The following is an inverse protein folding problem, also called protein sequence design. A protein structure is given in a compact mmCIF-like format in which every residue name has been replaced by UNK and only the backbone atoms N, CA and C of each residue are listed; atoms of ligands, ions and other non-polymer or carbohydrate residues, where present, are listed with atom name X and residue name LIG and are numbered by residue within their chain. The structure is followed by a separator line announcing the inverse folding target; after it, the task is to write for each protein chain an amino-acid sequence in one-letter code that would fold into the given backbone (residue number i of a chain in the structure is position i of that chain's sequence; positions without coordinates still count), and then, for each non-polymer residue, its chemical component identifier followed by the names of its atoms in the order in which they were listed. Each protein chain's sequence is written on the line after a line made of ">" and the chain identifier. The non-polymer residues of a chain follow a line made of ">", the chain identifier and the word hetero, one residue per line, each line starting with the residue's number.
data_IF_594014317015
#
_entry.id   IF_594014317015
#
_cell.length_a   1.000
_cell.length_b   1.000
_cell.length_c   1.000
_cell.angle_alpha   90.00
_cell.angle_beta   90.00
_cell.angle_gamma   90.00
#
_symmetry.space_group_name_H-M   'P 1'
#
loop_
_entity.id
_entity.type
_entity.pdbx_description
1 polymer ?
#
# COMPACT_ATOMS: atom_id res chain seq x y z
N UNK A 1 -1.74 2.72 -24.05
CA UNK A 1 -1.13 3.17 -24.03
C UNK A 1 -1.00 4.22 -22.80
N UNK A 2 -1.98 5.17 -23.11
CA UNK A 2 -2.17 6.51 -22.93
C UNK A 2 -2.67 6.84 -21.83
N UNK A 3 -3.54 6.08 -21.46
CA UNK A 3 -3.82 5.31 -19.64
C UNK A 3 -3.20 5.73 -18.52
N UNK A 4 -1.96 5.19 -18.95
CA UNK A 4 -0.79 4.33 -18.23
C UNK A 4 -0.13 5.42 -17.80
N UNK A 5 0.15 6.16 -19.57
CA UNK A 5 1.18 8.09 -19.54
C UNK A 5 0.46 8.72 -18.17
N UNK A 6 -0.77 8.68 -18.78
CA UNK A 6 -1.58 9.93 -17.44
C UNK A 6 -1.49 9.50 -16.25
N UNK A 7 -1.30 8.48 -15.74
CA UNK A 7 -1.58 7.58 -13.99
C UNK A 7 0.46 7.95 -14.16
N UNK A 8 1.16 7.52 -14.60
CA UNK A 8 2.47 7.87 -13.98
C UNK A 8 2.87 9.48 -13.72
N UNK A 9 2.27 10.22 -14.95
CA UNK A 9 2.18 11.60 -14.72
C UNK A 9 1.65 12.40 -13.43
N UNK A 10 0.50 11.61 -13.45
CA UNK A 10 -0.52 11.73 -11.96
C UNK A 10 -0.11 11.31 -10.56
N UNK A 11 0.60 10.17 -10.94
CA UNK A 11 2.06 9.86 -9.57
C UNK A 11 3.06 11.05 -9.45
N UNK A 12 3.83 11.35 -10.01
CA UNK A 12 4.45 12.20 -10.39
C UNK A 12 4.17 13.71 -9.85
N UNK A 13 3.15 14.59 -10.20
CA UNK A 13 2.13 15.23 -9.66
C UNK A 13 2.31 15.45 -8.12
N UNK A 14 1.59 14.24 -7.95
CA UNK A 14 0.82 13.95 -6.85
C UNK A 14 2.35 14.16 -6.00
N UNK A 15 3.94 13.12 -5.92
CA UNK A 15 4.45 12.91 -5.20
C UNK A 15 5.19 14.58 -4.88
N UNK A 16 5.12 15.30 -6.00
CA UNK A 16 5.81 16.44 -6.38
C UNK A 16 5.00 17.71 -5.56
N UNK A 17 4.15 17.43 -5.42
CA UNK A 17 2.85 18.53 -4.89
C UNK A 17 2.84 17.70 -3.28
N UNK A 18 2.86 16.81 -2.84
CA UNK A 18 3.34 16.00 -1.67
C UNK A 18 4.82 17.00 -0.81
N UNK A 19 5.72 16.46 -1.80
CA UNK A 19 6.62 17.18 -1.27
C UNK A 19 6.77 18.77 -0.79
N UNK A 20 6.66 19.58 -1.46
CA UNK A 20 6.06 21.20 -1.82
C UNK A 20 5.18 21.14 -0.58
N UNK A 21 4.00 21.02 -0.48
CA UNK A 21 3.10 21.16 0.71
C UNK A 21 3.37 20.55 2.10
N UNK A 22 4.21 19.55 2.13
CA UNK A 22 4.75 19.15 3.66
C UNK A 22 5.78 19.38 4.12
N UNK A 23 6.87 20.12 3.26
CA UNK A 23 7.96 20.67 3.65
C UNK A 23 8.57 22.04 3.26
N UNK A 24 7.54 22.41 1.85
CA UNK A 24 8.06 23.81 1.58
C UNK A 24 6.54 24.74 1.76
N UNK A 25 5.80 24.63 1.92
CA UNK A 25 4.43 25.65 1.42
C UNK A 25 4.21 25.81 3.36
N UNK A 26 4.04 27.57 3.05
CA UNK A 26 3.56 28.32 4.57
C UNK A 26 2.40 27.32 5.23
N UNK A 27 2.42 27.30 6.15
CA UNK A 27 1.29 27.10 7.49
C UNK A 27 -0.14 27.77 7.03
N UNK A 28 -1.09 27.77 7.21
CA UNK A 28 -2.52 28.30 6.59
C UNK A 28 -3.59 27.14 6.36
N UNK A 29 -4.60 27.82 6.43
CA UNK A 29 -5.71 27.19 5.94
C UNK A 29 -5.43 26.46 4.63
N UNK A 30 -5.31 27.28 3.45
CA UNK A 30 -5.29 26.75 2.11
C UNK A 30 -4.59 25.45 2.30
N UNK A 31 -3.14 25.59 2.76
CA UNK A 31 -1.90 24.72 2.91
C UNK A 31 -2.79 23.25 3.48
N UNK A 32 -3.37 23.29 4.70
CA UNK A 32 -4.21 22.21 5.65
C UNK A 32 -5.27 21.20 4.14
N UNK A 33 -5.64 22.46 3.62
CA UNK A 33 -6.41 21.53 2.80
C UNK A 33 -6.23 20.88 1.73
N UNK A 34 -4.67 21.34 0.94
CA UNK A 34 -4.28 20.78 0.40
C UNK A 34 -3.18 19.06 0.99
N UNK A 35 -2.83 19.37 1.60
CA UNK A 35 -2.34 18.55 2.41
C UNK A 35 -2.98 17.08 2.43
N UNK A 36 -4.72 17.66 3.38
CA UNK A 36 -5.41 16.55 2.85
C UNK A 36 -6.06 16.05 2.04
N UNK A 37 -6.31 17.05 0.48
CA UNK A 37 -6.59 16.40 -0.47
C UNK A 37 -5.44 15.66 -1.19
N UNK A 38 -4.05 15.70 -0.94
CA UNK A 38 -2.99 15.13 -1.29
C UNK A 38 -3.32 13.90 -0.59
N UNK A 39 -3.36 13.62 0.41
CA UNK A 39 -3.41 12.44 1.57
C UNK A 39 -4.25 11.33 0.79
N UNK A 40 -5.63 11.87 0.75
CA UNK A 40 -6.96 11.24 0.14
C UNK A 40 -6.64 10.92 -1.15
N UNK A 41 -5.79 11.51 -2.31
CA UNK A 41 -5.83 11.41 -3.24
C UNK A 41 -4.93 10.30 -3.63
N UNK A 42 -3.73 9.88 -2.91
CA UNK A 42 -2.95 9.37 -3.20
C UNK A 42 -3.51 7.43 -3.46
N UNK A 43 -4.38 7.00 -2.01
CA UNK A 43 -4.84 6.35 -2.22
C UNK A 43 -6.11 5.75 -3.18
N UNK A 44 -6.40 6.89 -4.00
CA UNK A 44 -7.52 6.87 -5.10
C UNK A 44 -6.62 6.52 -6.19
N UNK A 45 -5.57 6.92 -6.30
CA UNK A 45 -4.74 6.92 -7.37
C UNK A 45 -4.21 5.38 -7.45
N UNK A 46 -3.93 4.86 -6.08
CA UNK A 46 -3.67 3.64 -5.85
C UNK A 46 -4.82 2.60 -6.24
N UNK A 47 -5.86 2.76 -6.12
CA UNK A 47 -7.26 1.78 -5.87
C UNK A 47 -7.61 2.63 -7.85
N UNK A 48 -7.27 3.69 -8.73
CA UNK A 48 -7.35 3.72 -10.29
C UNK A 48 -5.96 2.47 -10.41
N UNK A 49 -5.20 2.33 -9.90
CA UNK A 49 -3.82 2.08 -10.84
C UNK A 49 -4.44 0.01 -10.67
N UNK A 50 -5.23 -0.21 -9.63
CA UNK A 50 -5.51 -1.59 -9.14
C UNK A 50 -6.96 -1.85 -10.31
N UNK A 51 -7.80 -1.41 -10.80
CA UNK A 51 -8.84 -1.31 -11.38
C UNK A 51 -8.89 -1.32 -12.80
N UNK A 52 -7.49 -0.37 -13.62
CA UNK A 52 -6.89 -0.36 -14.78
C UNK A 52 -6.31 -1.86 -14.67
N UNK A 53 -5.40 -2.39 -13.84
CA UNK A 53 -5.33 -3.70 -13.59
C UNK A 53 -6.25 -4.70 -13.92
N UNK A 54 -7.39 -4.67 -13.12
CA UNK A 54 -8.05 -5.45 -13.43
C UNK A 54 -8.79 -5.83 -14.67
N UNK A 55 -9.06 -4.46 -15.27
CA UNK A 55 -9.69 -4.36 -16.56
C UNK A 55 -8.96 -5.10 -17.73
N UNK A 56 -7.30 -4.76 -17.37
CA UNK A 56 -6.52 -5.59 -18.32
C UNK A 56 -6.52 -7.14 -18.07
N UNK A 57 -6.37 -7.18 -16.97
CA UNK A 57 -6.55 -9.03 -17.05
C UNK A 57 -7.88 -9.95 -17.04
N UNK A 58 -9.11 -8.92 -16.99
CA UNK A 58 -10.48 -9.25 -17.25
C UNK A 58 -10.85 -9.80 -15.91
N UNK A 59 -12.19 -8.98 -15.09
CA UNK A 59 -12.27 -9.47 -14.11
C UNK A 59 -12.43 -10.94 -13.63
N UNK A 60 -12.65 -11.68 -14.70
CA UNK A 60 -13.47 -13.59 -15.06
C UNK A 60 -12.17 -13.64 -14.81
N UNK A 61 -10.89 -13.50 -15.26
CA UNK A 61 -10.06 -14.76 -14.83
C UNK A 61 -9.19 -14.53 -13.19
N UNK A 62 -8.68 -15.87 -13.10
CA UNK A 62 -8.06 -15.83 -11.86
C UNK A 62 -6.87 -14.79 -11.30
N UNK A 63 -6.01 -14.06 -12.19
CA UNK A 63 -5.54 -13.03 -11.84
C UNK A 63 -6.57 -11.88 -11.97
N UNK A 64 -7.71 -11.79 -12.65
CA UNK A 64 -8.57 -10.31 -12.45
C UNK A 64 -8.92 -10.26 -11.02
N UNK A 65 -9.12 -11.47 -10.86
CA UNK A 65 -9.99 -11.31 -9.30
C UNK A 65 -8.87 -11.36 -8.44
N UNK A 66 -7.45 -11.60 -8.14
CA UNK A 66 -7.07 -11.39 -7.17
C UNK A 66 -6.78 -9.97 -6.79
N UNK A 67 -6.06 -9.04 -8.22
CA UNK A 67 -5.98 -7.59 -8.04
C UNK A 67 -7.61 -7.15 -7.78
N UNK A 68 -8.53 -7.50 -8.21
CA UNK A 68 -9.95 -6.58 -7.48
C UNK A 68 -9.73 -6.98 -6.01
N UNK A 69 -9.51 -8.19 -5.39
CA UNK A 69 -9.42 -8.42 -4.14
C UNK A 69 -8.62 -7.51 -3.60
N UNK A 70 -7.68 -7.07 -4.07
CA UNK A 70 -6.28 -6.27 -3.44
C UNK A 70 -6.79 -4.78 -3.23
N UNK A 71 -7.33 -4.64 -4.56
CA UNK A 71 -8.06 -3.37 -5.02
C UNK A 71 -9.39 -2.78 -4.07
N UNK A 72 -10.26 -3.73 -3.32
CA UNK A 72 -10.85 -3.27 -2.48
C UNK A 72 -10.59 -2.78 -1.23
N UNK A 73 -9.24 -4.16 -0.80
CA UNK A 73 -8.61 -3.68 0.62
C UNK A 73 -8.12 -2.01 0.13
N UNK A 74 -7.43 -1.34 -0.48
CA UNK A 74 -7.39 -0.34 -1.03
C UNK A 74 -8.42 0.89 -1.16
N UNK A 75 -9.05 0.31 -1.00
CA UNK A 75 -10.70 1.00 -1.22
C UNK A 75 -11.18 1.22 0.27
N UNK A 76 -11.03 0.20 0.79
CA UNK A 76 -11.44 0.52 2.06
C UNK A 76 -9.86 1.23 2.63
N UNK A 77 -9.01 1.56 2.30
CA UNK A 77 -8.21 2.41 2.76
C UNK A 77 -8.66 3.80 2.47
N UNK A 78 -9.13 4.31 1.21
CA UNK A 78 -9.06 5.19 0.89
C UNK A 78 -10.26 5.61 1.41
N UNK A 79 -11.31 4.88 1.47
CA UNK A 79 -12.99 5.32 2.48
C UNK A 79 -12.48 5.73 3.84
N UNK A 80 -11.41 5.27 5.03
CA UNK A 80 -10.31 5.35 6.08
C UNK A 80 -9.95 6.90 6.15
N UNK A 81 -9.34 7.01 5.21
CA UNK A 81 -8.48 8.22 4.92
C UNK A 81 -9.65 9.24 4.51
N UNK A 82 -10.71 8.98 3.57
CA UNK A 82 -11.70 10.31 3.79
C UNK A 82 -12.27 10.24 5.04
N UNK A 83 -12.74 9.29 5.54
CA UNK A 83 -13.05 9.62 7.24
C UNK A 83 -12.32 10.42 8.21
N UNK A 84 -11.06 10.17 8.37
CA UNK A 84 -9.97 10.64 9.09
C UNK A 84 -9.85 11.62 8.63
N UNK A 85 -9.84 12.55 7.28
CA UNK A 85 -9.48 13.35 6.85
C UNK A 85 -10.84 14.42 7.05
N UNK A 86 -11.56 13.88 7.35
CA UNK A 86 -13.16 14.26 7.40
C UNK A 86 -13.36 14.93 9.00
N UNK A 87 -12.92 13.75 9.75
CA UNK A 87 -13.04 14.36 11.33
C UNK A 87 -11.94 15.22 11.70
N UNK A 88 -10.59 15.25 11.66
CA UNK A 88 -9.70 15.93 11.85
C UNK A 88 -9.96 17.66 10.65
N UNK A 89 -10.20 17.55 9.73
CA UNK A 89 -10.00 18.89 9.09
C UNK A 89 -11.79 19.28 9.03
N UNK A 90 -12.42 18.51 8.80
CA UNK A 90 -13.95 19.33 8.85
C UNK A 90 -14.35 19.34 10.24
N UNK A 91 -14.53 18.22 11.16
CA UNK A 91 -15.42 17.99 12.51
C UNK A 91 -14.23 18.77 13.75
N UNK A 92 -12.93 19.05 13.21
CA UNK A 92 -11.87 19.50 14.58
C UNK A 92 -11.95 18.41 15.57
N UNK A 93 -11.86 17.33 15.29
CA UNK A 93 -12.34 16.31 16.56
C UNK A 93 -10.62 15.26 16.38
N UNK A 94 -10.82 14.57 17.06
CA UNK A 94 -9.33 13.48 16.93
C UNK A 94 -10.01 12.37 16.74
N UNK A 95 -9.40 12.18 15.33
CA UNK A 95 -9.77 10.97 14.53
C UNK A 95 -9.73 9.41 14.97
N UNK A 96 -8.80 9.49 15.86
CA UNK A 96 -8.59 8.23 16.65
C UNK A 96 -9.12 8.01 17.71
N UNK A 97 -9.24 6.90 18.35
CA UNK A 97 -10.09 5.95 16.90
C UNK A 97 -11.63 6.13 16.98
N UNK A 98 -11.96 6.02 15.32
CA UNK A 98 -12.84 6.47 15.12
C UNK A 98 -13.66 5.36 14.23
N UNK A 99 -14.86 6.02 13.19
CA UNK A 99 -15.39 4.94 12.43
C UNK A 99 -13.78 4.37 11.31
N UNK A 100 -13.32 5.78 10.78
CA UNK A 100 -12.11 5.18 9.86
C UNK A 100 -11.10 4.06 10.40
N UNK A 101 -11.04 3.66 11.87
CA UNK A 101 -10.24 2.89 11.78
C UNK A 101 -11.22 0.99 11.47
N UNK A 102 -12.09 1.07 11.90
CA UNK A 102 -12.99 0.23 10.88
C UNK A 102 -12.42 0.11 9.32
N UNK A 103 -12.25 0.74 8.82
CA UNK A 103 -12.32 0.51 7.47
C UNK A 103 -10.12 0.45 7.09
N UNK A 104 -9.77 1.02 7.98
CA UNK A 104 -8.77 0.44 8.07
C UNK A 104 -8.38 -1.29 8.55
N UNK A 105 -9.06 -1.88 9.12
CA UNK A 105 -8.80 -3.09 9.92
C UNK A 105 -9.41 -3.68 9.13
N UNK A 106 -10.51 -3.37 8.23
CA UNK A 106 -11.49 -4.41 7.70
C UNK A 106 -10.55 -4.24 5.94
N UNK A 107 -9.67 -3.33 5.13
CA UNK A 107 -9.20 -3.31 4.11
C UNK A 107 -7.98 -4.52 4.56
N UNK A 108 -7.02 -4.94 5.60
CA UNK A 108 -5.87 -5.89 6.01
C UNK A 108 -7.02 -7.33 5.40
N UNK A 109 -7.86 -8.02 5.39
CA UNK A 109 -9.07 -9.16 5.43
C UNK A 109 -8.80 -9.04 3.94
N UNK A 110 -9.32 -8.68 2.37
CA UNK A 110 -9.03 -8.19 1.23
C UNK A 110 -7.54 -8.56 0.48
N UNK A 111 -6.88 -7.10 1.47
CA UNK A 111 -5.08 -6.72 0.88
C UNK A 111 -4.38 -8.64 1.64
N UNK A 112 -4.78 -9.04 2.65
CA UNK A 112 -4.45 -10.39 2.71
C UNK A 112 -4.46 -11.44 2.39
N UNK A 113 -6.21 -11.84 1.61
CA UNK A 113 -6.46 -12.77 1.05
C UNK A 113 -6.18 -12.71 -0.36
N UNK A 114 -6.46 -11.47 -0.92
CA UNK A 114 -5.25 -11.43 -2.63
C UNK A 114 -3.88 -11.71 -2.52
N UNK A 115 -2.95 -11.30 -1.32
CA UNK A 115 -1.68 -11.90 -1.80
C UNK A 115 -1.94 -13.39 -1.38
N UNK A 116 -2.61 -13.97 -0.42
CA UNK A 116 -2.61 -15.67 -0.60
C UNK A 116 -2.68 -16.13 -1.83
N UNK A 117 -3.73 -16.03 -1.78
CA UNK A 117 -4.38 -16.43 -2.99
C UNK A 117 -3.49 -16.21 -4.44
N UNK A 118 -2.58 -14.81 -4.43
CA UNK A 118 -1.63 -14.48 -5.67
C UNK A 118 -0.43 -15.66 -5.11
N UNK A 119 -0.29 -15.50 -3.60
CA UNK A 119 1.06 -16.98 -3.26
C UNK A 119 0.74 -18.36 -4.02
N UNK A 120 -0.54 -18.59 -3.65
CA UNK A 120 -1.08 -20.19 -3.95
C UNK A 120 -1.24 -20.70 -6.06
N UNK A 121 -1.42 -18.79 -6.47
CA UNK A 121 -1.30 -18.79 -8.07
C UNK A 121 0.18 -19.21 -8.09
N UNK A 122 0.68 -18.78 -7.88
CA UNK A 122 2.53 -18.56 -8.11
C UNK A 122 2.76 -19.89 -7.79
N UNK A 123 2.42 -20.40 -6.87
CA UNK A 123 3.15 -21.94 -5.93
C UNK A 123 2.77 -22.82 -6.90
N UNK A 124 1.00 -22.68 -7.55
CA UNK A 124 0.98 -23.90 -8.86
C UNK A 124 1.53 -23.58 -9.60
N UNK A 125 2.28 -22.86 -10.06
CA UNK A 125 2.96 -22.62 -11.11
C UNK A 125 4.45 -22.51 -11.01
N UNK A 126 5.00 -22.73 -10.19
CA UNK A 126 6.31 -22.74 -9.49
C UNK A 126 6.62 -24.22 -9.25
N UNK A 127 7.95 -25.11 -9.51
CA UNK A 127 8.08 -26.00 -9.66
C UNK A 127 9.48 -26.12 -8.96
N UNK A 128 9.80 -24.86 -8.41
CA UNK A 128 11.32 -24.62 -7.85
C UNK A 128 10.77 -24.28 -6.42
N UNK A 129 10.94 -24.77 -5.83
CA UNK A 129 11.42 -24.74 -3.67
C UNK A 129 12.19 -23.47 -3.68
N UNK A 130 11.97 -22.90 -2.65
CA UNK A 130 13.05 -21.85 -2.16
C UNK A 130 13.94 -22.69 -1.70
N UNK A 131 15.69 -22.07 -2.13
CA UNK A 131 16.56 -22.56 -2.17
C UNK A 131 16.89 -22.80 0.08
N UNK A 132 17.75 -23.68 0.74
CA UNK A 132 17.55 -23.08 2.33
C UNK A 132 18.52 -21.63 2.46
N UNK A 133 19.62 -21.12 1.92
CA UNK A 133 19.54 -19.40 2.33
C UNK A 133 18.87 -18.52 2.05
N UNK A 134 17.67 -18.91 0.98
CA UNK A 134 16.71 -18.05 0.65
C UNK A 134 15.48 -18.04 2.48
N UNK A 135 15.48 -19.43 2.50
CA UNK A 135 14.20 -19.61 3.63
C UNK A 135 15.36 -18.88 4.87
N UNK A 136 16.21 -18.93 5.05
CA UNK A 136 16.83 -18.81 5.96
C UNK A 136 16.64 -17.29 6.45
N UNK A 137 17.23 -16.39 5.74
CA UNK A 137 17.42 -15.18 5.38
C UNK A 137 15.30 -14.38 5.98
N UNK A 138 14.44 -15.41 4.77
CA UNK A 138 13.08 -15.09 4.57
C UNK A 138 13.02 -14.54 6.41
N UNK A 139 13.60 -16.46 7.01
CA UNK A 139 13.17 -16.61 8.25
C UNK A 139 13.87 -15.25 9.49
N UNK A 140 14.83 -15.01 9.35
CA UNK A 140 15.44 -13.82 9.60
C UNK A 140 14.99 -12.71 9.87
N UNK A 141 14.82 -12.25 8.59
CA UNK A 141 13.71 -10.81 8.34
C UNK A 141 12.54 -10.96 8.94
N UNK A 142 11.96 -12.43 8.87
CA UNK A 142 10.07 -12.10 9.70
C UNK A 142 10.57 -12.22 10.93
N UNK A 143 11.70 -12.83 11.50
CA UNK A 143 12.03 -12.46 13.53
C UNK A 143 11.92 -11.31 13.78
N UNK A 144 13.14 -10.58 12.68
CA UNK A 144 13.55 -9.20 13.22
C UNK A 144 12.13 -8.02 12.81
N UNK A 145 11.70 -8.14 11.44
CA UNK A 145 10.27 -7.27 12.02
C UNK A 145 9.32 -7.59 12.74
N UNK A 146 8.84 -8.79 13.02
CA UNK A 146 8.40 -9.37 14.21
C UNK A 146 8.72 -8.48 15.14
N UNK A 147 9.80 -8.71 15.48
CA UNK A 147 10.30 -8.42 16.72
C UNK A 147 10.23 -6.43 17.02
N UNK A 148 9.95 -5.81 16.09
CA UNK A 148 10.10 -4.70 15.75
C UNK A 148 8.58 -4.82 15.63
N UNK A 149 7.43 -4.75 15.29
CA UNK A 149 6.07 -5.00 15.47
C UNK A 149 5.84 -5.00 16.86
N UNK A 150 6.26 -6.14 17.51
CA UNK A 150 5.82 -6.43 18.73
C UNK A 150 6.27 -5.59 19.95
N UNK A 151 7.18 -5.39 19.48
CA UNK A 151 7.88 -4.21 20.24
C UNK A 151 7.58 -2.65 20.38
N UNK A 152 7.24 -2.20 19.51
CA UNK A 152 7.21 -0.72 18.87
C UNK A 152 5.62 -0.54 18.47
N UNK A 153 5.16 -1.61 18.12
CA UNK A 153 3.40 -1.97 16.96
C UNK A 153 2.84 -1.78 18.55
N UNK A 154 3.45 -3.07 19.62
CA UNK A 154 2.32 -3.60 20.31
C UNK A 154 2.51 -3.18 21.73
N UNK A 155 3.97 -3.34 21.97
CA UNK A 155 4.33 -3.21 23.74
C UNK A 155 4.52 -1.31 24.17
N UNK A 156 4.88 -0.77 23.43
CA UNK A 156 5.02 0.41 22.75
C UNK A 156 3.57 1.43 22.63
N UNK A 157 2.92 0.71 22.09
CA UNK A 157 1.72 1.49 21.56
C UNK A 157 0.63 1.64 23.06
N UNK A 158 0.97 0.20 24.09
CA UNK A 158 -0.18 0.66 25.05
C UNK A 158 0.15 1.90 26.28
N UNK A 159 -0.85 2.72 25.78
CA UNK A 159 -1.14 3.87 26.75
C UNK A 159 -1.86 3.31 27.70
N UNK A 160 -1.42 3.32 29.30
CA UNK A 160 -2.75 3.58 30.60
C UNK A 160 -3.70 3.86 30.61
N UNK A 161 -3.83 4.99 30.01
CA UNK A 161 -4.82 6.54 30.09
C UNK A 161 -5.62 5.69 28.87
N UNK A 162 -5.67 4.72 28.23
CA UNK A 162 -5.82 4.28 26.68
C UNK A 162 -7.13 3.74 27.12
N UNK A 163 -8.46 3.66 26.85
CA UNK A 163 -9.64 2.47 26.99
C UNK A 163 -8.66 1.03 26.31
N UNK A 164 -9.39 -0.31 26.87
CA UNK A 164 -8.98 -1.64 25.81
C UNK A 164 -9.12 -1.00 24.49
N UNK A 165 -10.44 -0.79 23.68
CA UNK A 165 -10.33 -0.77 22.77
C UNK A 165 -9.54 0.31 22.25
N UNK A 166 -9.05 1.60 22.66
CA UNK A 166 -7.77 1.83 21.87
C UNK A 166 -6.44 1.19 21.72
N UNK A 167 -6.58 0.97 23.02
CA UNK A 167 -5.22 -0.36 22.89
C UNK A 167 -5.21 -1.30 21.58
N UNK A 168 -6.29 -1.99 21.69
CA UNK A 168 -6.64 -2.88 21.29
C UNK A 168 -6.72 -2.47 19.70
N UNK A 169 -6.95 -1.61 19.05
CA UNK A 169 -6.86 -1.06 17.79
C UNK A 169 -5.65 -0.18 17.35
N UNK A 170 -4.87 0.29 18.63
CA UNK A 170 -2.93 0.97 18.21
C UNK A 170 -2.35 0.01 18.36
N UNK A 171 -2.50 -1.29 18.92
CA UNK A 171 -1.35 -2.74 18.47
C UNK A 171 -1.83 -3.88 17.31
N UNK A 172 -3.10 -3.39 16.89
CA UNK A 172 -3.66 -3.89 15.62
C UNK A 172 -2.70 -3.49 14.49
N UNK A 173 -2.59 -2.35 14.04
CA UNK A 173 -1.85 -1.97 13.45
C UNK A 173 -0.41 -2.35 12.86
N UNK A 174 0.47 -2.31 14.07
CA UNK A 174 1.71 -3.29 13.65
C UNK A 174 1.79 -4.18 13.59
N UNK A 175 0.63 -5.53 13.90
CA UNK A 175 0.67 -6.43 13.58
C UNK A 175 0.67 -7.10 12.17
N UNK A 176 -1.00 -6.00 11.61
CA UNK A 176 -1.51 -6.71 10.44
C UNK A 176 -0.49 -5.96 9.54
N UNK A 177 0.00 -5.11 9.54
CA UNK A 177 1.36 -4.83 8.91
C UNK A 177 2.33 -5.15 8.47
N UNK A 178 2.68 -5.93 9.95
CA UNK A 178 3.76 -7.39 9.50
C UNK A 178 3.53 -8.16 8.80
N UNK A 179 2.01 -8.25 9.12
CA UNK A 179 2.13 -9.80 8.20
C UNK A 179 2.09 -9.47 6.89
N UNK A 180 1.46 -8.37 6.33
CA UNK A 180 0.93 -8.01 5.24
C UNK A 180 2.68 -7.82 3.99
N UNK A 181 3.43 -7.03 5.26
CA UNK A 181 4.96 -7.24 4.37
C UNK A 181 5.55 -8.68 4.49
N UNK A 182 5.37 -9.75 5.42
CA UNK A 182 5.88 -10.92 4.89
C UNK A 182 5.74 -11.44 4.07
N UNK A 183 4.25 -11.83 3.85
CA UNK A 183 3.62 -12.45 2.71
C UNK A 183 3.87 -11.74 1.34
N UNK A 184 4.18 -10.14 1.34
CA UNK A 184 4.18 -9.27 0.14
C UNK A 184 5.48 -9.83 -0.06
N UNK A 185 6.76 -9.93 0.70
CA UNK A 185 8.15 -10.42 0.33
C UNK A 185 8.03 -12.01 0.15
N UNK A 186 7.56 -12.48 0.30
CA UNK A 186 7.48 -14.06 -0.16
C UNK A 186 7.01 -13.77 -1.54
N UNK A 187 5.75 -13.41 -1.82
CA UNK A 187 5.29 -13.46 -3.60
C UNK A 187 6.57 -12.56 -4.44
N UNK A 188 7.01 -11.32 -3.67
CA UNK A 188 8.21 -10.85 -4.26
C UNK A 188 9.11 -11.77 -5.32
N UNK A 189 9.56 -12.37 -4.39
CA UNK A 189 10.92 -13.71 -3.90
C UNK A 189 10.44 -14.73 -4.99
N UNK A 190 8.91 -15.21 -4.78
CA UNK A 190 8.85 -16.15 -5.97
C UNK A 190 8.16 -15.80 -7.15
N UNK A 191 8.28 -14.76 -7.61
CA UNK A 191 7.70 -13.74 -8.87
C UNK A 191 9.19 -13.88 -9.49
N UNK A 192 10.51 -13.42 -8.56
CA UNK A 192 11.77 -13.13 -9.26
C UNK A 192 12.21 -14.66 -9.34
N UNK A 193 11.67 -15.30 -9.10
CA UNK A 193 12.44 -16.97 -9.20
C UNK A 193 11.83 -17.64 -10.16
N UNK A 194 10.04 -17.28 -10.67
CA UNK A 194 9.71 -18.02 -11.35
C UNK A 194 9.58 -17.20 -13.04
N UNK A 195 9.58 -15.85 -12.68
CA UNK A 195 9.19 -15.01 -14.33
C UNK A 195 10.52 -14.08 -14.14
N UNK A 196 11.11 -13.40 -13.54
CA UNK A 196 12.13 -12.54 -13.25
C UNK A 196 11.95 -11.06 -14.15
N UNK A 197 12.21 -10.07 -14.29
CA UNK A 197 11.91 -8.97 -15.51
C UNK A 197 10.82 -7.75 -14.53
N UNK A 198 9.98 -7.70 -15.91
CA UNK A 198 8.81 -6.57 -15.25
C UNK A 198 8.43 -6.84 -14.45
N UNK A 199 7.84 -8.22 -14.09
CA UNK A 199 6.76 -8.58 -13.11
C UNK A 199 6.67 -8.47 -11.90
N UNK A 200 8.13 -8.82 -11.54
CA UNK A 200 8.96 -8.59 -10.67
C UNK A 200 9.21 -7.44 -10.08
N UNK A 201 9.41 -6.36 -11.12
CA UNK A 201 9.71 -5.03 -10.57
C UNK A 201 8.46 -4.25 -9.94
N UNK A 202 6.94 -4.60 -10.20
CA UNK A 202 6.05 -4.47 -9.93
C UNK A 202 5.49 -4.74 -8.35
N UNK A 203 5.72 -6.24 -8.13
CA UNK A 203 5.43 -6.76 -6.82
C UNK A 203 6.70 -6.04 -5.87
N UNK A 204 7.97 -5.65 -6.53
CA UNK A 204 9.05 -4.98 -5.54
C UNK A 204 7.97 -3.18 -5.31
N UNK A 205 7.14 -2.71 -6.43
CA UNK A 205 6.82 -1.07 -5.32
C UNK A 205 6.07 -1.43 -4.92
N UNK A 206 4.96 -2.83 -4.91
CA UNK A 206 3.67 -3.20 -4.17
C UNK A 206 3.73 -3.39 -2.80
N UNK A 207 5.17 -3.94 -2.74
CA UNK A 207 5.79 -4.70 -1.83
C UNK A 207 6.50 -2.89 -0.65
N UNK A 208 7.10 -2.21 -1.59
CA UNK A 208 8.03 -1.19 -0.88
C UNK A 208 6.48 -0.12 -0.26
N UNK A 209 5.64 -0.15 -0.86
CA UNK A 209 4.46 1.14 -0.64
C UNK A 209 4.13 0.09 1.10
N UNK A 210 3.43 -1.16 0.63
CA UNK A 210 3.04 -1.62 2.00
C UNK A 210 4.31 -1.92 3.23
N UNK A 211 5.41 -1.49 2.88
CA UNK A 211 6.53 -1.67 3.72
C UNK A 211 6.69 0.00 4.16
N UNK A 212 6.44 1.18 3.38
CA UNK A 212 6.42 2.52 3.84
C UNK A 212 5.25 2.49 4.76
N UNK A 213 3.96 1.97 4.80
CA UNK A 213 2.94 1.66 5.67
C UNK A 213 3.06 1.42 6.81
N UNK A 214 4.03 0.00 7.38
CA UNK A 214 4.44 -0.45 8.16
C UNK A 214 5.40 0.41 8.88
N UNK A 215 6.73 0.90 8.41
CA UNK A 215 7.52 2.18 8.82
C UNK A 215 6.85 3.47 9.61
N UNK A 216 5.61 3.80 9.18
CA UNK A 216 4.91 5.09 9.10
C UNK A 216 3.89 4.51 10.52
N UNK A 217 3.13 3.54 10.26
CA UNK A 217 2.43 2.79 11.49
C UNK A 217 3.31 2.88 13.12
N UNK A 218 4.53 1.99 12.72
CA UNK A 218 5.31 2.18 13.47
C UNK A 218 6.03 3.34 14.14
N UNK A 219 6.11 4.07 13.25
CA UNK A 219 6.46 5.44 13.54
C UNK A 219 5.39 6.67 14.36
N UNK A 220 4.58 6.23 13.81
CA UNK A 220 3.45 7.11 14.63
C UNK A 220 3.00 6.50 15.90
N UNK A 221 2.88 5.14 16.18
CA UNK A 221 2.91 4.69 17.43
C UNK A 221 3.86 4.76 18.48
N UNK A 222 5.02 5.33 18.24
CA UNK A 222 6.49 6.06 18.65
C UNK A 222 6.04 7.68 18.92
N UNK A 223 5.45 8.02 18.19
CA UNK A 223 5.53 9.67 18.20
C UNK A 223 3.99 10.06 17.96
N UNK A 224 3.36 9.42 18.70
CA UNK A 224 1.96 9.96 18.75
C UNK A 224 1.63 11.78 19.13
N UNK A 225 2.08 12.03 20.10
CA UNK A 225 1.86 12.86 20.81
C UNK A 225 2.54 14.40 19.88
N UNK A 226 3.82 13.81 19.59
CA UNK A 226 4.39 15.04 18.75
C UNK A 226 3.52 15.37 17.50
N UNK A 227 3.03 13.85 16.68
CA UNK A 227 2.29 13.97 15.73
C UNK A 227 1.00 14.81 15.47
N UNK A 228 0.31 14.29 17.06
CA UNK A 228 -1.27 15.31 17.22
C UNK A 228 -0.84 16.65 17.65
N UNK A 229 0.11 17.14 17.67
CA UNK A 229 0.58 18.72 18.20
C UNK A 229 1.06 19.51 17.04
N UNK A 230 1.58 18.78 15.73
CA UNK A 230 1.91 18.81 15.07
C UNK A 230 3.41 19.23 14.70
N UNK A 231 4.37 18.91 15.61
CA UNK A 231 5.20 19.48 15.68
C UNK A 231 6.21 19.35 14.38
N UNK A 232 6.22 20.33 14.24
CA UNK A 232 7.76 20.67 12.78
C UNK A 232 7.64 19.06 12.16
N UNK A 233 8.84 18.18 12.63
CA UNK A 233 8.80 17.40 11.08
C UNK A 233 7.97 16.05 11.25
N UNK A 234 7.87 15.82 12.50
CA UNK A 234 6.84 14.60 12.85
C UNK A 234 5.69 13.91 11.80
N UNK A 235 5.07 15.25 11.79
CA UNK A 235 3.62 14.90 10.95
C UNK A 235 3.57 14.72 9.24
N UNK A 236 4.25 16.05 8.63
CA UNK A 236 5.49 16.12 7.70
C UNK A 236 5.87 14.93 7.26
N UNK A 237 6.88 14.22 8.07
CA UNK A 237 7.20 13.23 7.54
C UNK A 237 6.65 11.78 7.77
N UNK A 238 5.62 11.31 8.57
CA UNK A 238 4.72 10.39 8.87
C UNK A 238 3.56 10.21 7.68
N UNK A 239 3.31 11.71 7.11
CA UNK A 239 2.20 11.66 6.27
C UNK A 239 2.67 11.26 4.88
N UNK A 240 4.37 11.87 4.53
CA UNK A 240 4.85 11.56 3.43
C UNK A 240 5.21 10.12 3.23
N UNK A 241 5.67 9.53 4.63
CA UNK A 241 5.69 8.10 4.46
C UNK A 241 4.08 7.02 4.11
N UNK A 242 3.43 7.62 4.33
CA UNK A 242 2.08 7.05 4.00
C UNK A 242 1.57 6.97 2.31
N UNK A 243 1.75 8.18 2.26
CA UNK A 243 1.82 8.90 1.24
C UNK A 243 2.25 8.70 0.06
N UNK A 244 3.86 7.88 -0.33
CA UNK A 244 4.85 7.25 -0.85
C UNK A 244 4.58 5.52 -0.59
N UNK A 245 3.98 5.35 0.41
CA UNK A 245 3.16 4.33 0.74
C UNK A 245 2.03 3.63 -0.59
N UNK A 246 1.24 4.67 -0.67
CA UNK A 246 -0.03 4.64 -1.11
C UNK A 246 0.53 4.54 -3.02
N UNK A 247 1.27 5.41 -3.49
CA UNK A 247 1.65 5.93 -4.39
C UNK A 247 2.29 4.80 -5.23
N UNK A 248 3.32 4.29 -4.20
CA UNK A 248 3.74 2.80 -4.70
C UNK A 248 3.55 1.87 -4.91
N UNK A 249 1.71 1.59 -4.10
CA UNK A 249 1.38 0.11 -4.17
C UNK A 249 0.28 0.53 -5.83
N UNK A 250 0.17 1.59 -5.66
CA UNK A 250 -0.96 2.30 -7.01
C UNK A 250 0.29 1.86 -8.23
N UNK A 251 1.73 2.42 -8.21
CA UNK A 251 2.28 2.05 -9.26
C UNK A 251 2.23 0.71 -9.91
N UNK A 252 3.09 -0.11 -8.34
CA UNK A 252 3.37 -1.44 -8.97
C UNK A 252 2.32 -1.75 -9.20
N UNK A 253 1.03 -1.78 -9.29
CA UNK A 253 -0.95 -2.29 -9.67
C UNK A 253 -0.31 -2.04 -11.32
N UNK A 254 -0.42 -0.42 -11.24
CA UNK A 254 -0.52 -0.18 -12.56
C UNK A 254 0.56 -0.72 -13.77
N UNK A 255 1.81 -0.87 -13.24
CA UNK A 255 2.58 -2.07 -14.10
C UNK A 255 2.22 -2.63 -14.39
N UNK A 256 0.80 -3.99 -13.73
CA UNK A 256 0.74 -5.09 -14.41
C UNK A 256 -0.17 -4.68 -15.47
N UNK A 257 -1.21 -4.06 -15.22
CA UNK A 257 -1.96 -3.47 -16.54
C UNK A 257 -1.03 -2.85 -17.62
N UNK A 258 -0.25 -2.51 -17.18
CA UNK A 258 0.52 -1.83 -18.51
C UNK A 258 1.70 -2.78 -19.18
N UNK A 259 1.91 -3.58 -18.34
CA UNK A 259 3.24 -5.42 -18.76
C UNK A 259 1.25 -6.08 -19.98
N UNK A 260 0.41 -6.06 -19.08
CA UNK A 260 -0.12 -7.25 -20.07
C UNK A 260 -0.57 -6.04 -21.32
N UNK A 261 -1.57 -5.02 -20.82
CA UNK A 261 -1.81 -4.13 -22.59
C UNK A 261 -0.80 -4.42 -23.33
N UNK A 262 0.41 -4.22 -23.13
CA UNK A 262 1.76 -4.23 -24.13
C UNK A 262 2.52 -5.81 -24.27
N UNK A 263 1.73 -6.75 -23.88
CA UNK A 263 1.59 -7.90 -24.80
C UNK A 263 0.57 -8.11 -25.66
N UNK A 264 -0.64 -7.76 -25.12
CA UNK A 264 -1.57 -7.71 -26.29
C UNK A 264 -1.48 -7.26 -27.26
N UNK A 265 -1.32 -5.96 -26.87
CA UNK A 265 -1.08 -4.89 -28.53
C UNK A 265 -0.01 -5.55 -29.25
N UNK A 266 0.97 -6.15 -28.90
CA UNK A 266 1.99 -6.70 -29.36
C UNK A 266 1.70 -8.12 -30.53
N UNK A 267 0.96 -9.15 -29.66
CA UNK A 267 0.36 -10.51 -30.09
C UNK A 267 -0.94 -9.87 -31.36
N UNK A 268 -1.60 -9.14 -31.07
CA UNK A 268 -2.27 -8.22 -32.01
C UNK A 268 -1.99 -8.18 -33.39
N UNK A 269 -0.59 -7.35 -33.53
CA UNK A 269 -0.11 -6.74 -34.44
C UNK A 269 0.87 -7.72 -35.56
N UNK A 270 1.43 -8.77 -34.51
CA UNK A 270 1.73 -9.95 -35.26
C UNK A 270 0.67 -10.68 -35.80
N UNK A 271 -0.72 -11.10 -35.45
CA UNK A 271 -2.02 -11.56 -35.86
C UNK A 271 -2.07 -10.92 -37.40
N UNK A 272 -1.99 -9.71 -37.61
CA UNK A 272 -2.86 -8.64 -38.81
C UNK A 272 -1.07 -8.82 -39.53
N UNK A 273 -0.13 -9.21 -39.33
CA UNK A 273 1.14 -9.45 -40.14
C UNK A 273 0.88 -11.16 -41.12
N UNK A 274 1.01 -11.95 -39.97
CA UNK A 274 0.50 -12.77 -40.73
C UNK A 274 -0.83 -12.90 -41.70
N UNK A 275 -2.20 -11.76 -41.34
CA UNK A 275 -2.75 -12.02 -42.05
C UNK A 275 -3.22 -11.66 -43.98
N UNK A 276 -1.72 -10.50 -43.47
CA UNK A 276 -1.77 -9.76 -45.12
C UNK A 276 -0.91 -10.47 -45.74
#
# INVERSE_FOLDING_TARGET
>A
MIFYLTLWILYIVVAVVTVWVYWFAPTGSITDYVQAAVYVIAPAIAVLGGLLTVKEYGWKSTAGRIFLIITLGLACWLIGEGLWTYYDLVLKIDPFPSVADWFYFIAYIPLSIGLLWQYKFLHKTAHTPLGYTQRLLLTMVAVLLSGIALYFGVFKSIQPEHTLFENVVAMGYGVADVILVLVGLVITIVTIEMRGGKFASAWWWFLFGIFCTFIADIAFAMYTPQYEIAAGFYKPALDTIWIVGYLSMGYGLGQFGWLVQGVRERAREQNNLVKK
#
